data_IF_930131350295
#
_entry.id   IF_930131350295
#
_cell.length_a   1.000
_cell.length_b   1.000
_cell.length_c   1.000
_cell.angle_alpha   90.00
_cell.angle_beta   90.00
_cell.angle_gamma   90.00
#
_symmetry.space_group_name_H-M   'P 1'
#
loop_
_entity.id
_entity.type
_entity.pdbx_description
1 polymer ?
#
# COMPACT_ATOMS: atom_id res chain seq x y z
N UNK A 1 -2.64 -12.63 -5.48
CA UNK A 1 -1.54 -11.12 -5.42
C UNK A 1 -1.00 -10.34 -5.05
N UNK A 2 -0.15 -9.84 -4.45
CA UNK A 2 0.49 -8.88 -3.49
C UNK A 2 0.87 -7.69 -3.97
N UNK A 3 0.08 -6.14 -3.64
CA UNK A 3 0.45 -4.88 -4.30
C UNK A 3 1.05 -3.83 -3.26
N UNK A 4 1.95 -3.52 -3.25
CA UNK A 4 1.96 -2.43 -1.91
C UNK A 4 2.24 -0.75 -2.73
N UNK A 5 1.47 -0.15 -1.90
CA UNK A 5 1.26 1.53 -2.39
C UNK A 5 1.84 2.19 -1.68
N UNK A 6 2.88 3.37 -2.25
CA UNK A 6 3.92 4.38 -1.75
C UNK A 6 3.92 5.69 -1.92
N UNK A 7 4.62 6.35 -1.84
CA UNK A 7 4.26 8.24 -2.62
C UNK A 7 4.56 8.90 -1.09
N UNK A 8 5.02 10.30 -1.48
CA UNK A 8 5.18 11.35 -0.90
C UNK A 8 3.73 10.90 0.05
N UNK A 9 3.71 11.73 1.71
CA UNK A 9 2.84 11.81 2.25
C UNK A 9 1.52 12.77 1.24
N UNK A 10 0.77 12.61 1.72
CA UNK A 10 -0.48 13.83 1.05
C UNK A 10 -0.92 13.74 -0.29
N UNK A 11 -0.22 12.40 -1.29
CA UNK A 11 -0.64 12.58 -2.21
C UNK A 11 -1.99 11.68 -2.73
N UNK A 12 -2.57 11.14 -2.08
CA UNK A 12 -3.39 10.34 -1.77
C UNK A 12 -3.05 8.73 -2.38
N UNK A 13 -2.16 8.11 -1.07
CA UNK A 13 -1.73 6.69 -1.46
C UNK A 13 -2.73 6.27 -0.84
N UNK A 14 -3.69 6.48 0.24
CA UNK A 14 -5.09 5.55 0.54
C UNK A 14 -5.64 5.57 0.07
N UNK A 15 -6.40 6.72 -0.64
CA UNK A 15 -7.68 6.99 -1.65
C UNK A 15 -7.16 5.77 -2.51
N UNK A 16 -5.78 5.47 -3.45
CA UNK A 16 -5.46 5.11 -4.27
C UNK A 16 -5.79 3.44 -3.60
N UNK A 17 -5.29 2.87 -2.31
CA UNK A 17 -5.09 1.89 -1.78
C UNK A 17 -6.78 1.46 -1.80
N UNK A 18 -7.45 2.18 -0.73
CA UNK A 18 -8.83 1.98 -0.64
C UNK A 18 -9.58 1.73 -2.07
N UNK A 19 -9.55 2.13 -3.09
CA UNK A 19 -10.24 2.27 -4.50
C UNK A 19 -10.08 0.83 -4.85
N UNK A 20 -8.79 0.47 -5.05
CA UNK A 20 -7.98 -0.64 -5.76
C UNK A 20 -8.67 -1.94 -4.84
N UNK A 21 -8.73 -1.68 -3.38
CA UNK A 21 -9.06 -2.76 -2.38
C UNK A 21 -10.67 -2.98 -2.79
N UNK A 22 -11.59 -2.05 -2.83
CA UNK A 22 -13.23 -2.41 -2.63
C UNK A 22 -13.06 -3.07 -4.70
N UNK A 23 -12.30 -2.28 -5.53
CA UNK A 23 -12.99 -2.86 -6.98
C UNK A 23 -11.96 -4.31 -7.33
N UNK A 24 -11.24 -5.17 -6.13
CA UNK A 24 -11.02 -6.22 -6.07
C UNK A 24 -11.92 -6.95 -5.79
N UNK A 25 -12.41 -6.33 -4.24
CA UNK A 25 -13.69 -6.87 -3.33
C UNK A 25 -14.38 -6.99 -3.86
N UNK A 26 -15.25 -6.43 -5.12
CA UNK A 26 -16.32 -6.58 -5.59
C UNK A 26 -16.46 -7.47 -6.98
N UNK A 27 -15.17 -7.60 -7.69
CA UNK A 27 -14.07 -8.76 -8.47
C UNK A 27 -14.08 -9.72 -8.30
N UNK A 28 -15.06 -10.26 -6.63
CA UNK A 28 -15.09 -11.60 -6.32
C UNK A 28 -13.90 -11.98 -5.52
N UNK A 29 -12.55 -11.20 -5.26
CA UNK A 29 -11.49 -11.60 -4.78
C UNK A 29 -11.73 -11.15 -2.93
N UNK A 30 -11.02 -12.00 -2.12
CA UNK A 30 -10.70 -11.69 -0.74
C UNK A 30 -9.34 -10.81 -0.66
N UNK A 31 -9.53 -9.87 0.06
CA UNK A 31 -9.01 -9.19 0.03
C UNK A 31 -7.81 -8.31 1.81
N UNK A 32 -7.09 -8.59 2.17
CA UNK A 32 -6.25 -8.01 3.22
C UNK A 32 -5.80 -6.61 2.57
N UNK A 33 -6.36 -5.53 3.24
CA UNK A 33 -6.19 -4.13 3.36
C UNK A 33 -5.32 -3.54 4.54
N UNK A 34 -4.28 -3.71 4.10
CA UNK A 34 -2.89 -3.47 5.85
C UNK A 34 -2.86 -1.89 5.53
N UNK A 35 -3.15 -1.31 6.66
CA UNK A 35 -2.88 -0.24 7.10
C UNK A 35 -1.60 0.01 7.71
N UNK A 36 -0.12 0.34 7.10
CA UNK A 36 1.33 0.48 7.00
C UNK A 36 1.44 2.42 7.52
N UNK A 37 0.76 3.05 7.70
CA UNK A 37 0.99 4.25 7.60
C UNK A 37 0.30 4.35 9.32
N UNK A 38 1.64 5.27 10.00
CA UNK A 38 0.94 5.95 11.50
C UNK A 38 0.07 6.81 11.28
N UNK A 39 -0.02 7.35 10.37
CA UNK A 39 -1.53 8.13 10.84
C UNK A 39 -3.13 6.95 10.24
N UNK A 40 -2.51 6.21 10.04
CA UNK A 40 -3.69 5.42 9.93
C UNK A 40 -5.05 5.82 9.31
N UNK A 41 -5.58 5.98 8.26
CA UNK A 41 -6.75 6.37 7.56
C UNK A 41 -7.27 5.44 6.94
N UNK A 42 -6.73 4.26 6.69
CA UNK A 42 -7.48 3.32 5.43
C UNK A 42 -8.71 2.89 5.88
N UNK A 43 -8.96 2.27 6.81
CA UNK A 43 -10.27 1.54 7.51
C UNK A 43 -11.75 3.00 7.18
N UNK A 44 -11.22 3.82 7.06
CA UNK A 44 -11.91 4.89 7.37
C UNK A 44 -12.23 5.44 5.38
N UNK A 45 -11.07 5.45 5.16
CA UNK A 45 -11.47 5.72 3.59
C UNK A 45 -11.89 4.35 2.70
N UNK A 46 -12.10 3.19 3.28
CA UNK A 46 -12.29 2.32 2.92
C UNK A 46 -14.30 2.16 3.90
N UNK A 47 -14.50 3.08 4.13
CA UNK A 47 -15.74 2.91 4.56
C UNK A 47 -16.33 2.22 5.66
N UNK A 48 -15.40 1.20 6.90
CA UNK A 48 -15.69 1.27 8.23
C UNK A 48 -15.95 1.92 8.40
N UNK A 49 -16.91 1.64 9.63
CA UNK A 49 -17.47 2.60 10.57
C UNK A 49 -16.76 2.73 11.49
N UNK A 50 -16.54 4.23 12.43
CA UNK A 50 -15.69 4.52 13.11
C UNK A 50 -15.60 3.78 14.66
N UNK A 51 -16.41 3.08 14.76
CA UNK A 51 -16.49 1.72 15.78
C UNK A 51 -15.89 1.09 15.47
N UNK A 52 -15.97 0.23 14.38
CA UNK A 52 -15.27 -0.84 13.88
C UNK A 52 -13.91 -0.51 13.63
N UNK A 53 -13.38 0.54 13.53
CA UNK A 53 -12.02 1.15 13.40
C UNK A 53 -11.70 1.50 14.60
N UNK A 54 -12.35 1.76 15.45
CA UNK A 54 -11.41 2.55 16.83
C UNK A 54 -11.27 0.65 17.59
N UNK A 55 -12.11 -0.33 17.37
CA UNK A 55 -11.52 -1.25 17.77
C UNK A 55 -10.03 -2.01 17.43
N UNK A 56 -9.24 -1.60 16.43
CA UNK A 56 -8.30 -2.20 15.79
C UNK A 56 -7.20 -1.51 16.03
N UNK A 57 -7.27 -1.86 17.54
CA UNK A 57 -5.11 -1.86 17.86
C UNK A 57 -4.48 -2.12 16.95
N UNK A 58 -3.52 -1.20 16.82
CA UNK A 58 -2.53 -1.25 15.73
C UNK A 58 -1.07 -2.70 16.26
N UNK A 59 -0.96 -3.61 15.81
CA UNK A 59 -0.45 -4.33 16.17
C UNK A 59 1.23 -3.96 16.84
N UNK A 60 1.87 -2.77 16.23
CA UNK A 60 3.01 -2.43 16.66
C UNK A 60 2.49 -2.02 18.37
N UNK A 61 1.34 -1.91 18.59
CA UNK A 61 1.11 -1.35 20.40
C UNK A 61 0.69 -2.71 20.86
N UNK A 62 0.58 -4.04 20.16
CA UNK A 62 -0.32 -5.30 21.12
C UNK A 62 1.36 -5.68 21.87
N UNK A 63 1.59 -5.06 22.90
CA UNK A 63 2.79 -5.42 23.67
C UNK A 63 2.98 -6.73 24.64
N UNK A 64 1.78 -7.21 25.17
CA UNK A 64 1.38 -8.53 25.49
C UNK A 64 1.53 -9.41 25.14
N UNK A 65 1.01 -9.33 23.24
CA UNK A 65 0.93 -10.61 22.37
C UNK A 65 2.23 -10.69 21.86
N UNK A 66 3.32 -9.45 21.65
CA UNK A 66 4.16 -9.29 20.97
C UNK A 66 5.82 -9.94 21.85
N UNK A 67 5.18 -9.49 23.29
CA UNK A 67 5.75 -10.46 24.04
C UNK A 67 5.48 -11.76 24.41
N UNK A 68 4.31 -12.34 24.41
CA UNK A 68 4.12 -13.42 24.07
C UNK A 68 4.85 -14.37 23.12
N UNK A 69 4.50 -14.03 21.91
CA UNK A 69 5.18 -14.64 20.28
C UNK A 69 6.74 -14.19 20.47
N UNK A 70 7.20 -13.61 20.97
CA UNK A 70 8.94 -13.25 21.08
C UNK A 70 9.47 -13.85 21.96
N UNK A 71 8.96 -14.40 22.98
CA UNK A 71 9.54 -15.69 23.69
C UNK A 71 9.78 -15.12 25.45
N UNK A 72 8.69 -14.32 25.65
CA UNK A 72 8.39 -13.24 27.10
C UNK A 72 9.37 -12.54 27.26
N UNK A 73 9.47 -12.01 28.74
CA UNK A 73 10.10 -10.56 29.14
C UNK A 73 11.97 -11.08 29.03
N UNK A 74 12.14 -12.61 28.95
CA UNK A 74 13.59 -13.33 28.79
C UNK A 74 14.84 -11.86 28.25
N UNK A 75 15.96 -11.58 28.32
CA UNK A 75 17.09 -11.49 27.32
C UNK A 75 17.00 -12.23 26.10
N UNK A 76 16.53 -13.19 25.68
CA UNK A 76 16.44 -13.36 24.41
C UNK A 76 15.39 -13.42 23.83
N UNK A 77 14.95 -13.58 22.39
CA UNK A 77 13.79 -12.82 21.93
C UNK A 77 14.13 -13.72 20.45
N UNK A 78 12.49 -14.57 20.06
CA UNK A 78 12.66 -14.86 18.78
C UNK A 78 12.54 -14.11 17.67
N UNK A 79 13.29 -14.63 16.83
CA UNK A 79 13.22 -13.63 15.31
C UNK A 79 12.71 -13.64 14.47
N UNK A 80 12.12 -15.00 14.14
CA UNK A 80 10.80 -15.93 13.50
C UNK A 80 9.55 -16.33 14.06
N UNK A 81 9.17 -15.06 15.02
CA UNK A 81 7.53 -15.77 16.11
C UNK A 81 6.73 -16.39 15.05
N UNK A 82 5.70 -16.59 15.58
CA UNK A 82 4.61 -17.68 14.83
C UNK A 82 3.18 -16.77 14.88
N UNK A 83 2.30 -16.44 14.03
CA UNK A 83 1.40 -15.32 13.69
C UNK A 83 0.68 -15.84 12.99
N UNK A 84 0.30 -16.89 12.64
CA UNK A 84 -0.79 -17.82 11.55
C UNK A 84 -2.09 -16.73 12.25
N UNK A 85 -2.48 -17.04 13.28
CA UNK A 85 -3.83 -16.43 13.93
C UNK A 85 -3.49 -15.17 14.07
N UNK A 86 -2.23 -14.30 13.78
CA UNK A 86 -2.49 -12.89 14.43
C UNK A 86 -3.62 -12.56 12.84
N UNK A 87 -3.27 -12.94 11.72
CA UNK A 87 -4.23 -12.09 10.53
C UNK A 87 -5.19 -12.25 10.67
N UNK A 88 -6.19 -13.31 11.66
CA UNK A 88 -7.56 -13.32 11.55
C UNK A 88 -8.16 -13.02 12.39
N UNK A 89 -7.44 -13.05 13.84
CA UNK A 89 -7.44 -12.34 15.09
C UNK A 89 -8.07 -11.23 15.24
N UNK A 90 -7.50 -10.00 14.58
CA UNK A 90 -6.99 -9.28 15.25
C UNK A 90 -6.99 -8.11 13.59
N UNK A 91 -7.81 -8.66 12.80
CA UNK A 91 -8.43 -8.13 11.38
C UNK A 91 -9.87 -7.88 11.80
N UNK A 92 -10.21 -6.80 11.56
CA UNK A 92 -11.65 -6.32 10.94
C UNK A 92 -12.52 -6.80 9.67
N UNK A 93 -13.74 -7.56 9.65
CA UNK A 93 -13.48 -8.33 8.16
C UNK A 93 -15.29 -7.31 8.02
N UNK A 94 -15.29 -6.45 6.78
CA UNK A 94 -16.47 -6.20 6.21
C UNK A 94 -16.64 -6.56 4.79
N UNK A 95 -17.60 -7.38 4.12
CA UNK A 95 -17.73 -7.64 2.89
C UNK A 95 -16.75 -9.03 2.15
N UNK A 96 -16.03 -8.65 1.54
CA UNK A 96 -14.74 -9.34 1.22
C UNK A 96 -13.29 -8.92 1.86
N UNK A 97 -13.52 -7.50 1.90
CA UNK A 97 -11.72 -6.68 3.07
C UNK A 97 -11.79 -7.47 3.92
N UNK A 98 -10.82 -7.31 4.85
CA UNK A 98 -10.14 -7.65 6.20
C UNK A 98 -8.70 -6.96 6.40
N UNK A 99 -9.59 -5.88 7.18
CA UNK A 99 -8.56 -4.55 7.32
C UNK A 99 -7.98 -4.94 8.68
N UNK A 100 -6.68 -4.62 8.42
CA UNK A 100 -5.37 -4.83 9.66
C UNK A 100 -4.74 -3.52 9.84
N UNK A 101 -4.75 -3.21 10.93
CA UNK A 101 -3.61 -1.93 11.32
C UNK A 101 -2.56 -2.15 11.61
N UNK A 102 -1.21 -1.96 11.15
CA UNK A 102 -0.20 -2.52 11.91
C UNK A 102 0.71 -1.17 12.99
N UNK A 103 0.11 -0.26 12.15
CA UNK A 103 0.89 0.86 13.38
C UNK A 103 1.92 1.30 13.15
N UNK A 104 2.84 2.17 13.19
CA UNK A 104 4.44 2.82 13.33
C UNK A 104 4.84 2.24 14.62
N UNK A 105 5.68 1.75 14.81
CA UNK A 105 7.15 1.90 15.74
C UNK A 105 7.43 3.68 16.42
N UNK A 106 6.79 3.95 17.51
CA UNK A 106 7.41 4.92 17.95
C UNK A 106 8.51 5.44 18.43
N UNK A 107 9.49 5.86 17.25
CA UNK A 107 10.80 6.19 17.32
C UNK A 107 11.52 7.00 18.27
N UNK A 108 10.16 7.37 19.12
CA UNK A 108 10.56 8.67 20.37
C UNK A 108 11.04 8.33 21.50
N UNK A 109 10.73 6.88 22.43
CA UNK A 109 11.11 6.03 23.11
C UNK A 109 12.83 5.79 22.99
N UNK A 110 13.71 6.06 24.47
CA UNK A 110 14.70 5.12 24.50
C UNK A 110 14.83 3.26 24.67
N UNK A 111 13.46 2.92 24.64
CA UNK A 111 13.67 1.77 24.53
C UNK A 111 13.80 0.69 23.16
N UNK A 112 13.99 -0.32 23.12
CA UNK A 112 14.77 -1.74 22.68
C UNK A 112 13.60 -2.24 21.45
N UNK A 113 13.69 -1.76 20.31
CA UNK A 113 12.50 -1.95 19.72
C UNK A 113 12.15 -3.64 18.49
N UNK A 114 13.23 -4.20 19.02
CA UNK A 114 13.72 -5.21 18.25
C UNK A 114 12.35 -6.52 18.35
N UNK A 115 11.96 -6.69 19.29
CA UNK A 115 11.12 -7.57 19.30
C UNK A 115 9.44 -6.96 18.49
N UNK A 116 9.23 -5.77 18.88
CA UNK A 116 8.22 -5.67 17.85
C UNK A 116 8.37 -5.57 16.08
N UNK A 117 9.55 -5.22 15.99
CA UNK A 117 10.30 -5.36 14.68
C UNK A 117 9.91 -6.43 14.23
N UNK A 118 10.83 -7.70 14.85
CA UNK A 118 10.92 -8.96 14.64
C UNK A 118 9.18 -9.68 14.21
N UNK A 119 8.07 -9.36 15.14
CA UNK A 119 6.69 -9.51 15.41
C UNK A 119 6.24 -8.77 14.16
N UNK A 120 6.41 -7.69 13.41
CA UNK A 120 5.95 -7.10 12.39
C UNK A 120 6.21 -7.17 10.93
N UNK A 121 7.77 -7.79 11.16
CA UNK A 121 7.83 -8.25 9.96
C UNK A 121 7.53 -10.25 9.77
N UNK A 122 7.30 -10.98 11.08
CA UNK A 122 6.72 -11.95 10.64
C UNK A 122 5.13 -11.53 10.23
N UNK A 123 4.77 -10.95 10.33
CA UNK A 123 3.18 -10.45 9.99
C UNK A 123 3.11 -10.23 8.69
N UNK A 124 4.10 -9.19 7.93
CA UNK A 124 4.18 -9.02 6.52
C UNK A 124 4.90 -10.30 5.76
N UNK A 125 5.16 -11.11 6.71
CA UNK A 125 6.00 -12.24 5.67
C UNK A 125 4.86 -13.49 5.45
N UNK A 126 4.25 -13.70 6.70
CA UNK A 126 2.86 -14.55 6.37
C UNK A 126 1.69 -13.56 5.69
N UNK A 127 0.96 -12.58 5.66
CA UNK A 127 0.46 -12.01 4.88
C UNK A 127 1.16 -11.91 3.03
N UNK A 128 2.07 -11.99 2.23
CA UNK A 128 2.50 -12.06 1.38
C UNK A 128 3.31 -13.49 1.18
N UNK A 129 3.70 -14.25 1.76
CA UNK A 129 4.02 -15.78 1.44
C UNK A 129 2.71 -16.70 1.78
N UNK A 130 2.08 -16.98 2.43
CA UNK A 130 1.41 -17.87 3.25
C UNK A 130 0.15 -17.39 2.75
N UNK A 131 -0.28 -16.34 2.91
CA UNK A 131 -2.04 -16.03 2.50
C UNK A 131 -1.93 -15.97 0.79
N UNK A 132 -2.91 -16.72 0.46
CA UNK A 132 -3.55 -16.82 -1.16
C UNK A 132 -4.62 -15.64 -1.52
N UNK A 133 -5.10 -15.18 -0.83
CA UNK A 133 -5.54 -13.41 -0.49
C UNK A 133 -5.71 -12.77 -1.46
N UNK A 134 -5.74 -11.37 -2.19
CA UNK A 134 -5.14 -10.54 -2.44
C UNK A 134 -4.70 -9.74 -1.41
N UNK A 135 -3.48 -9.11 -1.19
CA UNK A 135 -3.26 -8.22 -0.25
C UNK A 135 -2.88 -6.75 -0.64
N UNK A 136 -3.10 -5.63 -0.17
CA UNK A 136 -2.88 -4.25 -0.50
C UNK A 136 -2.34 -3.85 0.75
N UNK A 137 -1.12 -3.48 0.78
CA UNK A 137 -0.53 -2.42 1.24
C UNK A 137 -0.06 -0.99 1.39
N UNK A 138 -1.29 -0.38 2.00
CA UNK A 138 -0.94 1.38 2.23
C UNK A 138 0.48 1.15 3.21
N UNK A 139 1.52 1.56 2.55
CA UNK A 139 2.60 1.76 3.20
C UNK A 139 2.86 3.74 3.26
N UNK A 140 3.73 3.83 4.27
CA UNK A 140 3.61 5.39 4.82
C UNK A 140 4.60 5.94 3.40
N UNK A 141 5.20 6.80 3.70
CA UNK A 141 6.59 7.55 2.69
C UNK A 141 7.82 6.60 3.14
N UNK A 142 7.60 5.80 2.49
CA UNK A 142 9.24 4.64 2.31
C UNK A 142 8.36 3.35 2.30
N UNK A 143 9.75 2.48 2.31
CA UNK A 143 9.89 1.11 2.25
C UNK A 143 9.87 0.83 3.45
N UNK A 144 10.36 0.80 4.58
CA UNK A 144 11.17 0.56 5.53
C UNK A 144 10.39 -0.64 6.78
N UNK A 145 9.10 -1.15 6.26
CA UNK A 145 8.20 -2.38 6.27
C UNK A 145 8.59 -3.41 5.49
N UNK A 146 9.13 -3.26 4.33
CA UNK A 146 9.87 -4.29 3.78
C UNK A 146 11.02 -4.92 3.74
N UNK A 147 11.12 -6.03 3.80
CA UNK A 147 12.75 -6.74 3.86
C UNK A 147 13.10 -6.82 2.96
N UNK A 148 14.38 -7.37 2.32
CA UNK A 148 14.86 -7.87 0.84
C UNK A 148 13.89 -9.12 0.68
N UNK A 149 13.80 -9.99 1.68
CA UNK A 149 13.02 -10.82 1.31
C UNK A 149 11.35 -10.95 1.34
N UNK A 150 10.98 -10.28 1.69
CA UNK A 150 9.69 -9.77 1.45
C UNK A 150 9.03 -8.79 0.46
N UNK A 151 10.10 -7.89 0.37
CA UNK A 151 10.15 -7.04 -1.38
C UNK A 151 9.38 -7.99 -2.62
N UNK A 152 10.67 -8.97 -2.66
CA UNK A 152 10.56 -10.52 -3.35
C UNK A 152 9.22 -10.61 -3.85
N UNK A 153 8.05 -10.88 -2.82
CA UNK A 153 6.98 -11.43 -2.77
C UNK A 153 5.62 -10.52 -3.30
N UNK A 154 6.43 -9.27 -3.11
CA UNK A 154 5.35 -8.14 -3.76
C UNK A 154 5.14 -8.63 -5.05
N UNK A 155 4.01 -8.75 -5.58
CA UNK A 155 3.78 -8.66 -7.34
C UNK A 155 4.03 -6.90 -8.08
N UNK A 156 3.30 -6.21 -7.42
CA UNK A 156 3.88 -4.60 -7.86
C UNK A 156 4.15 -3.60 -7.40
N UNK A 157 4.51 -2.70 -6.72
CA UNK A 157 5.07 -1.64 -6.17
C UNK A 157 4.14 -0.45 -7.12
N UNK A 158 3.20 0.36 -6.26
CA UNK A 158 2.44 1.42 -7.13
C UNK A 158 2.68 2.35 -6.86
N UNK A 159 4.00 3.46 -7.09
CA UNK A 159 4.16 4.98 -6.53
C UNK A 159 3.63 5.88 -7.16
N UNK A 160 2.49 6.14 -6.27
CA UNK A 160 1.79 7.40 -6.22
C UNK A 160 2.52 8.99 -6.38
N UNK A 161 2.48 9.75 -7.56
CA UNK A 161 2.55 11.44 -7.18
C UNK A 161 2.08 12.01 -7.58
N UNK A 162 2.56 13.46 -7.39
CA UNK A 162 1.63 14.47 -7.75
C UNK A 162 2.41 15.30 -9.04
N UNK A 163 1.85 16.22 -10.21
CA UNK A 163 2.69 17.11 -10.67
C UNK A 163 3.36 18.04 -9.85
N UNK A 164 4.41 17.55 -9.65
CA UNK A 164 5.29 18.69 -8.37
C UNK A 164 7.23 18.15 -8.31
N UNK A 165 7.41 19.01 -9.04
CA UNK A 165 8.80 18.21 -8.67
C UNK A 165 9.60 17.55 -7.44
N UNK A 166 8.87 18.31 -5.83
CA UNK A 166 9.57 17.48 -5.03
C UNK A 166 8.56 15.73 -5.32
N UNK A 167 7.54 16.02 -5.25
CA UNK A 167 6.60 14.42 -5.44
C UNK A 167 7.26 13.58 -6.36
N UNK A 168 7.77 14.44 -7.49
CA UNK A 168 8.21 13.52 -8.93
C UNK A 168 9.34 12.79 -8.10
N UNK A 169 10.55 13.94 -8.17
CA UNK A 169 12.01 13.14 -6.92
C UNK A 169 12.05 12.27 -6.37
N UNK A 170 10.71 12.38 -5.28
CA UNK A 170 10.44 11.39 -4.18
C UNK A 170 10.10 10.57 -4.66
N UNK A 171 9.27 10.34 -5.94
CA UNK A 171 8.99 8.82 -6.61
C UNK A 171 10.02 8.23 -6.86
N UNK A 172 10.60 8.76 -7.79
CA UNK A 172 12.25 8.20 -8.64
C UNK A 172 12.63 7.59 -7.83
N UNK A 173 13.12 7.97 -6.49
CA UNK A 173 14.19 7.58 -5.29
C UNK A 173 13.48 6.22 -4.80
N UNK A 174 12.05 6.41 -4.49
CA UNK A 174 11.42 5.21 -3.75
C UNK A 174 11.36 4.09 -5.32
N UNK A 175 10.92 4.79 -6.45
CA UNK A 175 10.97 3.11 -7.36
C UNK A 175 12.35 2.75 -7.51
N UNK A 176 13.58 3.52 -7.07
CA UNK A 176 15.08 3.07 -7.34
C UNK A 176 14.88 2.20 -6.22
N UNK A 177 14.80 2.62 -4.62
CA UNK A 177 14.91 1.81 -3.85
C UNK A 177 13.82 0.62 -3.83
N UNK A 178 12.71 0.35 -4.72
CA UNK A 178 11.61 -0.72 -4.49
C UNK A 178 12.50 -1.44 -6.00
N UNK A 179 13.42 -1.33 -6.72
CA UNK A 179 13.96 -2.12 -7.54
C UNK A 179 14.93 -2.62 -6.82
N UNK A 180 15.82 -2.05 -5.94
CA UNK A 180 17.21 -2.07 -5.43
C UNK A 180 16.78 -3.72 -4.32
N UNK A 181 15.38 -3.44 -3.80
CA UNK A 181 15.28 -4.53 -2.85
C UNK A 181 15.02 -5.82 -3.90
N UNK A 182 14.16 -5.38 -5.00
CA UNK A 182 14.20 -7.15 -6.15
C UNK A 182 12.72 -7.09 -6.04
N UNK A 183 11.82 -6.21 -6.22
CA UNK A 183 10.28 -5.92 -6.55
C UNK A 183 10.54 -5.81 -7.90
N UNK A 184 9.78 -7.22 -8.66
CA UNK A 184 10.03 -7.35 -9.86
C UNK A 184 9.38 -6.19 -10.86
N UNK A 185 8.20 -5.60 -10.24
CA UNK A 185 7.04 -4.65 -10.52
C UNK A 185 7.21 -3.50 -10.29
N UNK A 186 7.42 -2.70 -10.87
CA UNK A 186 7.54 -1.44 -10.18
C UNK A 186 7.35 -0.12 -11.10
N UNK A 187 5.52 0.12 -10.89
CA UNK A 187 4.65 1.11 -11.26
C UNK A 187 4.47 2.46 -10.84
N UNK A 188 4.49 3.65 -11.68
CA UNK A 188 3.83 4.94 -11.09
C UNK A 188 2.31 5.14 -11.47
N UNK A 189 1.76 5.78 -10.27
CA UNK A 189 0.47 6.46 -10.88
C UNK A 189 0.59 7.94 -10.31
N UNK A 190 0.10 8.71 -11.83
CA UNK A 190 0.23 10.23 -11.47
C UNK A 190 -0.92 10.65 -10.62
N UNK A 191 -1.14 11.34 -9.65
CA UNK A 191 -2.44 11.55 -9.15
C UNK A 191 -2.97 13.03 -9.08
N UNK A 192 -3.77 13.51 -9.02
CA UNK A 192 -4.49 15.15 -9.13
C UNK A 192 -3.53 16.03 -9.96
N UNK A 193 -4.43 15.07 -11.54
CA UNK A 193 -4.01 15.87 -12.84
C UNK A 193 -5.45 17.10 -12.98
N UNK A 194 -4.40 18.02 -13.10
CA UNK A 194 -5.61 19.41 -13.22
C UNK A 194 -5.76 19.53 -14.55
N UNK A 195 -4.45 19.77 -15.34
CA UNK A 195 -4.38 19.61 -17.07
C UNK A 195 -3.50 18.79 -17.37
N UNK A 196 -3.32 19.08 -19.23
CA UNK A 196 -2.50 18.94 -20.02
C UNK A 196 -1.11 18.40 -19.45
N UNK A 197 -0.87 20.08 -19.39
CA UNK A 197 0.95 20.29 -18.52
C UNK A 197 1.26 19.53 -17.19
N UNK A 198 0.41 19.44 -16.50
CA UNK A 198 0.42 18.07 -15.59
C UNK A 198 1.11 16.93 -15.80
N UNK A 199 -0.34 16.13 -16.75
CA UNK A 199 0.27 14.87 -17.23
C UNK A 199 1.39 14.58 -17.79
N UNK A 200 1.52 15.62 -18.75
CA UNK A 200 2.83 16.00 -19.75
C UNK A 200 4.40 15.38 -18.67
N UNK A 201 4.27 16.65 -17.35
CA UNK A 201 5.23 16.75 -16.66
C UNK A 201 5.51 15.19 -15.92
N UNK A 202 4.74 14.65 -15.40
CA UNK A 202 4.28 13.41 -14.86
C UNK A 202 5.06 12.23 -15.98
N UNK A 203 4.40 12.49 -17.24
CA UNK A 203 5.04 11.33 -18.42
C UNK A 203 6.13 11.22 -18.67
N UNK A 204 6.71 12.77 -18.47
CA UNK A 204 8.19 13.00 -19.36
C UNK A 204 9.25 12.85 -18.59
N UNK A 205 9.01 13.24 -16.93
CA UNK A 205 9.65 12.73 -15.89
C UNK A 205 10.09 11.14 -15.62
N UNK A 206 8.75 10.31 -16.44
CA UNK A 206 9.57 8.90 -16.59
C UNK A 206 9.76 8.17 -17.55
N UNK A 207 9.58 8.75 -18.40
CA UNK A 207 9.94 9.02 -19.71
C UNK A 207 11.36 8.92 -20.46
N UNK A 208 11.96 9.77 -19.37
CA UNK A 208 13.72 10.28 -19.85
C UNK A 208 14.36 9.88 -19.30
N UNK A 209 15.27 9.10 -20.23
CA UNK A 209 16.80 8.24 -20.20
C UNK A 209 17.52 9.27 -20.95
N UNK A 210 18.13 10.25 -20.13
CA UNK A 210 19.31 11.10 -20.27
C UNK A 210 20.25 10.95 -19.52
N UNK A 211 21.46 10.16 -19.08
CA UNK A 211 22.53 10.18 -19.61
C UNK A 211 23.15 8.89 -19.08
N UNK A 212 24.10 8.95 -20.28
CA UNK A 212 25.39 7.46 -19.88
C UNK A 212 25.77 7.00 -18.00
N UNK A 213 25.52 7.73 -17.65
CA UNK A 213 26.00 7.55 -15.72
C UNK A 213 24.82 7.03 -15.56
N UNK A 214 23.35 6.85 -16.05
CA UNK A 214 22.86 6.77 -15.13
C UNK A 214 21.88 6.07 -16.10
N UNK A 215 21.96 4.74 -15.93
CA UNK A 215 21.75 3.30 -17.13
C UNK A 215 20.18 2.56 -16.87
N UNK A 216 19.32 3.34 -15.87
CA UNK A 216 18.38 2.05 -15.62
C UNK A 216 17.39 1.81 -15.41
N UNK A 217 16.73 3.16 -15.63
CA UNK A 217 14.97 3.22 -14.77
C UNK A 217 13.73 4.22 -15.67
N UNK A 218 13.69 3.70 -16.79
CA UNK A 218 12.08 4.27 -17.18
C UNK A 218 11.31 3.42 -16.26
N UNK A 219 10.41 4.10 -15.64
CA UNK A 219 9.52 3.54 -14.83
C UNK A 219 8.44 4.01 -15.33
N UNK A 220 7.02 2.46 -15.98
CA UNK A 220 6.00 2.68 -16.04
C UNK A 220 5.13 3.39 -15.83
N UNK A 221 4.40 4.96 -16.49
CA UNK A 221 3.56 5.65 -15.67
C UNK A 221 1.99 4.53 -16.01
N UNK A 222 1.38 3.65 -15.14
CA UNK A 222 -0.04 2.75 -15.20
C UNK A 222 -1.31 3.47 -15.61
N UNK A 223 -1.19 4.54 -15.13
CA UNK A 223 -2.28 5.86 -15.39
C UNK A 223 -2.32 6.75 -14.44
N UNK A 224 -3.14 7.84 -14.83
CA UNK A 224 -2.94 9.23 -14.46
C UNK A 224 -4.55 9.51 -13.90
N UNK A 225 -4.40 9.72 -12.87
CA UNK A 225 -5.88 10.13 -12.21
C UNK A 225 -6.37 11.59 -11.85
N UNK A 226 -7.53 12.42 -12.34
CA UNK A 226 -7.80 13.46 -12.63
C UNK A 226 -7.73 13.94 -11.06
N UNK A 227 -7.80 15.38 -10.96
CA UNK A 227 -7.92 15.54 -9.55
C UNK A 227 -9.73 15.60 -9.59
N UNK A 228 -10.08 15.65 -8.69
CA UNK A 228 -11.52 15.31 -8.13
C UNK A 228 -12.26 15.81 -6.41
N UNK A 229 -12.88 16.54 -6.69
CA UNK A 229 -12.99 17.39 -5.62
C UNK A 229 -14.23 16.31 -5.05
N UNK A 230 -14.99 15.77 -5.61
CA UNK A 230 -15.95 14.61 -5.13
C UNK A 230 -15.34 13.67 -4.34
N UNK A 231 -14.03 13.50 -4.66
CA UNK A 231 -13.48 12.27 -3.72
C UNK A 231 -12.62 12.54 -2.79
N UNK A 232 -12.41 13.76 -2.31
CA UNK A 232 -11.88 14.64 -1.31
C UNK A 232 -12.50 14.48 -0.41
N UNK A 233 -12.04 13.77 0.94
CA UNK A 233 -12.39 13.45 2.40
C UNK A 233 -13.59 12.83 2.19
N UNK A 234 -13.92 11.91 1.09
CA UNK A 234 -14.88 10.78 1.03
C UNK A 234 -14.97 9.49 1.29
N UNK A 235 -15.66 8.77 2.23
CA UNK A 235 -15.25 7.33 2.30
C UNK A 235 -15.62 6.59 0.78
N UNK A 236 -15.16 5.41 0.93
CA UNK A 236 -15.36 4.42 -0.34
C UNK A 236 -15.92 3.72 0.21
N UNK A 237 -17.25 3.44 0.65
CA UNK A 237 -17.92 2.79 0.94
C UNK A 237 -18.31 1.77 0.15
N UNK A 238 -18.27 1.58 -1.48
CA UNK A 238 -19.00 0.71 -2.13
C UNK A 238 -17.71 0.92 -3.57
N UNK A 239 -17.44 0.21 -4.05
CA UNK A 239 -16.23 0.22 -5.40
C UNK A 239 -17.55 0.59 -6.53
N UNK A 240 -17.13 1.55 -7.67
CA UNK A 240 -18.01 2.87 -8.58
C UNK A 240 -19.09 1.55 -9.48
N UNK A 241 -19.72 2.13 -9.22
CA UNK A 241 -20.83 1.93 -10.30
C UNK A 241 -20.42 2.29 -11.51
N UNK A 242 -21.03 1.59 -12.87
CA UNK A 242 -20.80 2.05 -13.90
C UNK A 242 -21.15 3.91 -14.16
N UNK A 243 -22.68 3.92 -13.40
CA UNK A 243 -23.43 5.50 -13.24
C UNK A 243 -21.81 6.20 -12.41
N UNK A 244 -21.33 6.13 -11.19
CA UNK A 244 -19.81 6.80 -10.55
C UNK A 244 -18.68 6.76 -11.66
N UNK A 245 -18.70 5.73 -12.71
CA UNK A 245 -17.44 5.85 -12.99
C UNK A 245 -17.64 6.81 -14.53
N UNK A 246 -19.12 6.87 -15.19
CA UNK A 246 -19.37 7.49 -15.89
C UNK A 246 -19.22 9.67 -15.15
N UNK A 247 -19.88 9.56 -13.90
CA UNK A 247 -19.96 10.67 -13.33
C UNK A 247 -18.36 11.62 -12.79
N UNK A 248 -17.34 10.53 -12.45
CA UNK A 248 -15.99 10.91 -11.73
C UNK A 248 -15.08 10.30 -12.35
N UNK A 249 -14.48 10.95 -12.78
CA UNK A 249 -12.75 10.71 -13.89
C UNK A 249 -11.88 10.68 -12.95
N UNK A 250 -11.98 10.14 -11.54
CA UNK A 250 -11.15 9.86 -10.59
C UNK A 250 -11.86 8.12 -11.02
N UNK A 251 -12.74 7.89 -10.58
CA UNK A 251 -13.41 6.47 -10.93
C UNK A 251 -12.80 5.98 -12.03
N UNK A 252 -13.19 6.56 -13.02
CA UNK A 252 -13.14 6.07 -14.91
C UNK A 252 -11.39 5.93 -14.94
N UNK A 253 -10.67 6.69 -14.37
CA UNK A 253 -9.37 6.59 -14.14
C UNK A 253 -8.60 4.93 -13.29
N UNK A 254 -9.59 4.87 -12.11
CA UNK A 254 -9.38 3.99 -11.64
C UNK A 254 -9.38 2.82 -12.17
N UNK A 255 -10.49 2.44 -12.91
CA UNK A 255 -11.01 1.25 -13.31
C UNK A 255 -9.88 0.73 -15.02
N UNK A 256 -9.50 1.70 -15.85
CA UNK A 256 -8.49 1.53 -16.52
C UNK A 256 -7.02 1.40 -15.73
N UNK A 257 -6.79 1.61 -14.85
CA UNK A 257 -5.71 1.03 -14.02
C UNK A 257 -5.89 -0.11 -13.36
N UNK A 258 -6.84 -0.60 -12.83
CA UNK A 258 -7.15 -1.78 -12.31
C UNK A 258 -7.92 -2.80 -13.59
N UNK A 259 -8.17 -2.43 -14.54
CA UNK A 259 -7.87 -3.34 -15.75
C UNK A 259 -6.40 -4.04 -16.13
N UNK A 260 -5.31 -3.23 -16.73
CA UNK A 260 -4.26 -3.15 -17.04
C UNK A 260 -3.68 -4.16 -15.69
N UNK A 261 -3.68 -3.64 -14.37
CA UNK A 261 -3.30 -4.52 -13.34
C UNK A 261 -3.77 -6.14 -13.51
N UNK A 262 -4.94 -6.03 -13.93
CA UNK A 262 -5.28 -7.67 -13.96
C UNK A 262 -5.17 -8.42 -15.20
N UNK A 263 -4.96 -7.34 -16.48
CA UNK A 263 -4.43 -7.77 -17.51
C UNK A 263 -3.23 -8.54 -17.14
N UNK A 264 -2.19 -7.51 -16.79
CA UNK A 264 -0.57 -7.60 -16.13
C UNK A 264 -0.25 -9.24 -15.71
N UNK A 265 -1.45 -9.61 -14.61
CA UNK A 265 -1.59 -10.49 -13.54
C UNK A 265 -1.77 -11.86 -14.26
N UNK A 266 -2.59 -11.87 -14.91
CA UNK A 266 -3.08 -13.07 -15.98
C UNK A 266 -1.99 -13.09 -16.93
N UNK A 267 -1.21 -12.52 -17.58
CA UNK A 267 0.05 -13.00 -18.14
C UNK A 267 1.27 -13.63 -17.81
N UNK A 268 0.91 -13.79 -16.74
CA UNK A 268 2.69 -14.27 -15.57
C UNK A 268 1.95 -15.96 -14.46
N UNK A 269 0.47 -16.10 -15.13
CA UNK A 269 -0.05 -17.09 -14.61
C UNK A 269 -0.10 -18.53 -15.46
#
# INVERSE_FOLDING_TARGET
MKFAISGKGGVGKTTVAAALARMYAESGYNVYAVDADPDANLGLVLGFPMDEVDTLQPLAEMRELIMERTGGAGPYFVLNPRVDDVLDKFAVKRDNIKLLRMGAVKKAASECYCRENAFLNAVIQALLLERNEVVIMDMSAGIEHLTRGTARCVNAMLVVTEPTIISLRTASTTCQLARQMGIANVSVIGNKVRNEDDAHQITSHFQEVTNEQQLDNAVPVIGLIPFDDEIIGQAIHNAPTVEECERSPFWKAMRNIFEKMLSATNSHA
#
